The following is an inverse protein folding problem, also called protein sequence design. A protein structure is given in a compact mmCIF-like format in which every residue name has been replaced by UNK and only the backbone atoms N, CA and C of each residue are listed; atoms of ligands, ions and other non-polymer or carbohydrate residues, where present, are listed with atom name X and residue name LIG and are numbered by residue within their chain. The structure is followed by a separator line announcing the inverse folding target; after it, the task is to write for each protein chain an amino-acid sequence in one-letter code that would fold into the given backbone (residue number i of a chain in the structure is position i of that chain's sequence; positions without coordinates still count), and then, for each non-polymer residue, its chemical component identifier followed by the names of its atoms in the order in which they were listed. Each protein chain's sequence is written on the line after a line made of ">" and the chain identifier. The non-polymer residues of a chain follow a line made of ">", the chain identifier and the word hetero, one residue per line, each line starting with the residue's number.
data_IF_679670153478
#
_entry.id   IF_679670153478
#
_cell.length_a   1.000
_cell.length_b   1.000
_cell.length_c   1.000
_cell.angle_alpha   90.00
_cell.angle_beta   90.00
_cell.angle_gamma   90.00
#
_symmetry.space_group_name_H-M   'P 1'
#
loop_
_entity.id
_entity.type
_entity.pdbx_description
1 polymer ?
#
# COMPACT_ATOMS: atom_id res chain seq x y z
N UNK A 1 -15.03 -27.15 -4.61
CA UNK A 1 -15.22 -27.28 -5.77
C UNK A 1 -16.61 -26.83 -6.00
N UNK A 2 -16.49 -25.75 -6.84
CA UNK A 2 -17.77 -25.22 -6.91
C UNK A 2 -18.98 -25.87 -7.80
N UNK A 3 -19.72 -25.29 -7.49
CA UNK A 3 -21.07 -26.26 -8.51
C UNK A 3 -21.69 -24.94 -9.40
N UNK A 4 -22.30 -25.25 -10.44
CA UNK A 4 -23.01 -24.45 -11.16
C UNK A 4 -23.77 -23.36 -10.81
N UNK A 5 -25.01 -24.01 -9.14
CA UNK A 5 -25.07 -22.85 -8.94
C UNK A 5 -24.93 -21.97 -8.59
N UNK A 6 -23.44 -22.00 -7.74
CA UNK A 6 -22.41 -20.88 -7.64
C UNK A 6 -22.11 -19.27 -8.46
N UNK A 7 -22.80 -20.18 -9.93
CA UNK A 7 -22.00 -19.30 -10.81
C UNK A 7 -23.26 -17.97 -10.67
N UNK A 8 -22.88 -16.81 -10.40
CA UNK A 8 -24.16 -15.41 -9.66
C UNK A 8 -23.17 -14.52 -10.85
N UNK A 9 -24.11 -13.84 -10.76
CA UNK A 9 -24.08 -12.30 -11.89
C UNK A 9 -23.30 -11.29 -10.95
N UNK A 10 -21.61 -10.95 -11.62
CA UNK A 10 -20.50 -10.53 -11.09
C UNK A 10 -19.66 -11.35 -10.26
N UNK A 11 -19.85 -12.66 -10.30
CA UNK A 11 -18.59 -13.68 -9.61
C UNK A 11 -17.48 -13.78 -10.49
N UNK A 12 -16.30 -13.84 -10.20
CA UNK A 12 -15.55 -14.15 -10.73
C UNK A 12 -14.83 -15.31 -10.89
N UNK A 13 -14.45 -15.90 -11.83
CA UNK A 13 -14.72 -17.63 -12.52
C UNK A 13 -13.29 -18.21 -13.13
N UNK A 14 -12.98 -19.01 -12.51
CA UNK A 14 -11.67 -19.43 -13.31
C UNK A 14 -12.05 -20.82 -13.79
N UNK A 15 -11.45 -21.02 -14.98
CA UNK A 15 -11.45 -22.46 -15.81
C UNK A 15 -12.03 -22.35 -16.80
N UNK A 16 -13.16 -21.08 -17.39
CA UNK A 16 -13.41 -20.69 -18.61
C UNK A 16 -12.79 -20.65 -19.61
N UNK A 17 -11.74 -19.64 -19.52
CA UNK A 17 -10.26 -19.80 -20.31
C UNK A 17 -8.97 -20.30 -19.51
N UNK A 18 -8.60 -20.60 -20.03
CA UNK A 18 -7.37 -21.92 -19.87
C UNK A 18 -6.27 -21.30 -19.23
N UNK A 19 -5.98 -19.59 -19.27
CA UNK A 19 -5.09 -18.58 -18.33
C UNK A 19 -5.68 -17.44 -17.87
N UNK A 20 -7.30 -17.18 -18.01
CA UNK A 20 -7.67 -16.13 -17.35
C UNK A 20 -8.80 -16.06 -16.63
N UNK A 21 -8.72 -15.15 -16.14
CA UNK A 21 -10.67 -14.92 -15.37
C UNK A 21 -11.19 -14.81 -15.48
N UNK A 22 -12.33 -14.93 -15.69
CA UNK A 22 -13.83 -14.20 -16.18
C UNK A 22 -14.55 -13.86 -15.44
N UNK A 23 -15.52 -12.74 -15.69
CA UNK A 23 -16.60 -12.14 -15.16
C UNK A 23 -17.57 -12.25 -15.19
N UNK A 24 -18.59 -13.38 -14.62
CA UNK A 24 -20.28 -13.69 -14.92
C UNK A 24 -20.83 -12.23 -15.14
N UNK A 25 -21.62 -11.87 -16.35
CA UNK A 25 -22.36 -11.35 -16.81
C UNK A 25 -24.25 -11.58 -16.50
N UNK A 26 -23.72 -12.42 -17.16
CA UNK A 26 -25.67 -13.54 -16.86
C UNK A 26 -25.24 -15.04 -16.86
N UNK A 27 -26.56 -15.81 -16.41
CA UNK A 27 -26.37 -16.55 -16.52
C UNK A 27 -28.38 -17.66 -16.56
N UNK A 28 -28.16 -18.25 -17.87
CA UNK A 28 -29.43 -18.94 -18.20
C UNK A 28 -29.63 -20.49 -18.12
N UNK A 29 -30.04 -21.14 -17.64
CA UNK A 29 -30.68 -22.68 -16.82
C UNK A 29 -31.24 -23.13 -18.55
N UNK A 30 -30.89 -24.24 -18.71
CA UNK A 30 -31.63 -25.00 -19.62
C UNK A 30 -31.90 -26.71 -18.59
N UNK A 31 -33.17 -26.12 -17.85
CA UNK A 31 -33.25 -27.67 -17.05
C UNK A 31 -32.46 -27.35 -15.66
N UNK A 32 -31.98 -28.49 -15.15
CA UNK A 32 -31.06 -28.78 -14.20
C UNK A 32 -29.61 -29.29 -14.87
N UNK A 33 -29.60 -29.42 -15.75
CA UNK A 33 -28.63 -29.99 -16.63
C UNK A 33 -27.24 -29.33 -17.14
N UNK A 34 -27.66 -28.31 -17.50
CA UNK A 34 -27.08 -26.94 -18.39
C UNK A 34 -27.25 -25.80 -18.32
N UNK A 35 -26.47 -24.88 -18.31
CA UNK A 35 -26.39 -23.25 -18.15
C UNK A 35 -25.85 -22.87 -19.40
N UNK A 36 -26.23 -21.69 -20.09
CA UNK A 36 -25.22 -20.72 -20.82
C UNK A 36 -24.91 -19.32 -19.98
N UNK A 37 -23.58 -19.45 -19.77
CA UNK A 37 -22.97 -18.66 -19.48
C UNK A 37 -22.75 -17.56 -20.21
N UNK A 38 -22.82 -16.40 -19.67
CA UNK A 38 -22.43 -14.94 -20.73
C UNK A 38 -21.50 -14.65 -19.70
N UNK A 39 -20.14 -14.68 -20.04
CA UNK A 39 -18.99 -13.86 -19.15
C UNK A 39 -18.12 -12.62 -19.89
N UNK A 40 -17.39 -11.73 -19.16
CA UNK A 40 -16.95 -10.70 -19.90
C UNK A 40 -15.45 -10.87 -19.16
N UNK A 41 -14.23 -10.80 -20.41
CA UNK A 41 -12.62 -10.92 -19.98
C UNK A 41 -12.57 -9.88 -19.38
N UNK A 42 -11.22 -9.96 -18.74
CA UNK A 42 -10.12 -8.66 -18.41
C UNK A 42 -10.16 -7.65 -19.61
N UNK A 43 -10.17 -8.46 -20.59
CA UNK A 43 -9.93 -7.25 -22.50
C UNK A 43 -11.18 -6.76 -22.60
N UNK A 44 -12.41 -6.87 -21.76
CA UNK A 44 -13.11 -6.47 -21.83
C UNK A 44 -14.44 -7.02 -23.20
N UNK A 45 -14.28 -8.35 -23.61
CA UNK A 45 -14.55 -9.21 -24.62
C UNK A 45 -15.83 -9.67 -23.80
N UNK A 46 -16.81 -9.92 -24.60
CA UNK A 46 -17.73 -10.77 -24.12
C UNK A 46 -17.82 -11.95 -24.80
N UNK A 47 -18.16 -13.01 -23.92
CA UNK A 47 -18.99 -14.03 -24.63
C UNK A 47 -19.51 -14.96 -24.28
N UNK A 48 -20.10 -15.93 -25.12
CA UNK A 48 -20.93 -16.92 -24.14
C UNK A 48 -20.22 -18.26 -24.24
N UNK A 49 -20.78 -19.41 -23.16
CA UNK A 49 -20.23 -20.66 -23.25
C UNK A 49 -21.07 -21.26 -22.93
N UNK A 50 -21.64 -22.60 -23.45
CA UNK A 50 -22.69 -23.50 -22.88
C UNK A 50 -21.95 -24.39 -21.69
N UNK A 51 -22.21 -25.00 -20.69
CA UNK A 51 -21.73 -25.37 -19.28
C UNK A 51 -22.60 -26.46 -19.03
N UNK A 52 -22.01 -27.72 -18.69
CA UNK A 52 -22.83 -28.67 -18.26
C UNK A 52 -22.19 -29.40 -17.13
N UNK A 53 -23.06 -30.05 -16.34
CA UNK A 53 -22.56 -30.95 -14.88
C UNK A 53 -21.38 -31.23 -14.77
N UNK A 54 -20.71 -31.94 -16.11
CA UNK A 54 -19.38 -32.50 -16.24
C UNK A 54 -18.22 -31.31 -16.33
N UNK A 55 -18.65 -30.29 -16.92
CA UNK A 55 -17.52 -28.92 -16.44
C UNK A 55 -17.41 -28.28 -14.97
N UNK A 56 -18.12 -28.21 -13.99
CA UNK A 56 -17.75 -28.40 -12.78
C UNK A 56 -16.54 -28.51 -12.02
N UNK A 57 -15.93 -29.69 -12.74
CA UNK A 57 -14.56 -30.42 -12.25
C UNK A 57 -13.57 -29.27 -13.05
N UNK A 58 -13.68 -28.28 -13.89
CA UNK A 58 -13.27 -27.41 -14.22
C UNK A 58 -12.81 -26.38 -13.74
N UNK A 59 -14.02 -26.21 -13.28
CA UNK A 59 -14.62 -24.19 -12.83
C UNK A 59 -14.39 -24.18 -11.58
N UNK A 60 -13.84 -23.53 -10.89
CA UNK A 60 -13.55 -22.35 -9.84
C UNK A 60 -13.92 -21.09 -9.69
N UNK A 61 -14.74 -20.58 -8.75
CA UNK A 61 -15.30 -19.78 -7.98
C UNK A 61 -14.06 -18.92 -6.99
N UNK A 62 -13.46 -17.93 -7.63
CA UNK A 62 -12.21 -17.08 -6.80
C UNK A 62 -12.83 -16.07 -6.07
N UNK A 63 -13.82 -15.51 -6.84
CA UNK A 63 -13.93 -13.99 -5.97
C UNK A 63 -15.85 -14.06 -5.78
N UNK A 64 -16.14 -14.07 -4.61
CA UNK A 64 -17.81 -13.86 -5.06
C UNK A 64 -17.85 -12.62 -4.09
N UNK A 65 -17.95 -11.86 -5.31
CA UNK A 65 -17.69 -10.00 -4.66
C UNK A 65 -17.34 -9.27 -5.59
N UNK A 66 -18.17 -7.87 -5.03
CA UNK A 66 -16.95 -6.24 -6.28
C UNK A 66 -15.97 -6.30 -5.68
N UNK A 67 -14.67 -6.16 -6.65
CA UNK A 67 -13.92 -6.05 -6.61
C UNK A 67 -13.48 -4.60 -5.63
N UNK A 68 -14.68 -3.86 -5.55
CA UNK A 68 -14.28 -2.11 -4.66
C UNK A 68 -15.07 -2.73 -3.57
N UNK A 69 -15.22 -3.97 -2.67
CA UNK A 69 -16.62 -4.12 -1.64
C UNK A 69 -16.48 -2.57 -0.60
N UNK A 70 -15.39 -2.03 -0.48
CA UNK A 70 -15.55 -0.80 0.53
C UNK A 70 -15.59 -1.27 2.15
N UNK A 71 -15.99 -3.08 2.32
CA UNK A 71 -15.96 -3.49 3.40
C UNK A 71 -14.77 -3.67 4.25
N UNK A 72 -13.78 -3.10 4.22
CA UNK A 72 -12.25 -3.76 5.14
C UNK A 72 -12.80 -3.48 6.43
N UNK A 73 -11.88 -3.54 7.18
CA UNK A 73 -12.22 -2.97 8.53
C UNK A 73 -11.55 -1.38 8.26
N UNK A 74 -12.41 -0.59 8.81
CA UNK A 74 -12.70 0.84 8.73
C UNK A 74 -11.57 1.40 10.09
N UNK A 75 -10.98 0.44 11.02
CA UNK A 75 -10.79 1.04 12.59
C UNK A 75 -9.20 0.25 12.16
N UNK A 76 -8.85 -0.74 11.61
CA UNK A 76 -7.46 -1.20 10.99
C UNK A 76 -6.66 -0.30 10.06
N UNK A 77 -7.67 0.32 8.85
CA UNK A 77 -7.23 1.01 7.93
C UNK A 77 -7.22 2.58 8.60
N UNK A 78 -7.65 3.20 9.20
CA UNK A 78 -7.55 4.46 9.97
C UNK A 78 -5.80 3.93 11.09
N UNK A 79 -5.99 3.01 11.45
CA UNK A 79 -4.61 2.87 12.49
C UNK A 79 -3.42 2.50 11.55
N UNK A 80 -3.59 1.82 10.36
CA UNK A 80 -2.02 1.92 9.37
C UNK A 80 -2.08 3.47 8.79
N UNK A 81 -3.02 4.12 8.78
CA UNK A 81 -2.70 5.24 7.99
C UNK A 81 -2.18 6.51 8.74
N UNK A 82 -2.72 6.82 10.50
CA UNK A 82 -2.28 7.05 11.63
C UNK A 82 -0.90 6.82 11.82
N UNK A 83 -0.78 5.30 12.07
CA UNK A 83 1.03 4.75 11.75
C UNK A 83 2.12 5.34 10.60
N UNK A 84 1.40 5.56 9.60
CA UNK A 84 2.21 6.24 8.33
C UNK A 84 2.51 7.31 8.32
N UNK A 85 1.51 8.50 8.71
CA UNK A 85 1.42 10.01 9.19
C UNK A 85 2.55 9.95 10.21
N UNK A 86 2.44 9.41 11.49
CA UNK A 86 3.56 9.34 12.07
C UNK A 86 4.77 8.94 11.53
N UNK A 87 5.00 8.00 10.79
CA UNK A 87 6.32 7.34 10.55
C UNK A 87 7.06 8.34 9.54
N UNK A 88 5.93 9.28 8.48
CA UNK A 88 6.43 9.64 7.45
C UNK A 88 6.61 11.51 7.78
N UNK A 89 6.09 11.59 8.86
CA UNK A 89 6.59 13.31 9.60
C UNK A 89 7.77 14.08 9.72
N UNK A 90 8.71 12.99 9.83
CA UNK A 90 10.16 13.61 9.00
C UNK A 90 10.51 13.80 7.69
N UNK A 91 9.70 13.76 6.98
CA UNK A 91 10.14 14.11 5.78
C UNK A 91 9.10 15.64 5.60
N UNK A 92 8.67 16.01 6.44
CA UNK A 92 8.29 17.15 6.39
C UNK A 92 8.46 18.10 7.98
N UNK A 93 9.61 17.46 8.42
CA UNK A 93 10.18 18.26 9.37
C UNK A 93 11.56 18.84 9.74
N UNK A 94 11.60 20.27 9.35
CA UNK A 94 13.12 20.52 9.22
C UNK A 94 14.08 20.29 9.97
N UNK A 95 13.71 20.21 11.02
CA UNK A 95 14.52 20.12 12.56
C UNK A 95 14.79 18.78 13.04
N UNK A 96 14.80 17.69 12.46
CA UNK A 96 13.89 17.12 12.75
C UNK A 96 14.93 16.09 13.75
N UNK A 97 16.34 16.20 13.80
CA UNK A 97 17.11 15.78 15.16
C UNK A 97 16.57 16.67 16.04
N UNK A 98 16.46 18.32 16.35
CA UNK A 98 15.83 18.49 17.59
C UNK A 98 14.81 18.05 18.08
N UNK A 99 13.91 17.73 17.30
CA UNK A 99 12.74 17.44 17.94
C UNK A 99 12.84 15.67 18.31
N UNK A 100 14.21 15.46 17.57
CA UNK A 100 14.35 13.64 18.08
C UNK A 100 14.98 12.85 19.56
N UNK A 101 15.50 14.54 20.20
CA UNK A 101 16.71 14.05 20.54
C UNK A 101 16.01 14.67 22.00
N UNK A 102 17.14 14.17 23.08
CA UNK A 102 16.50 14.74 24.58
C UNK A 102 17.79 16.02 24.76
N UNK A 103 17.65 16.92 23.61
CA UNK A 103 18.53 18.53 24.25
C UNK A 103 17.52 19.27 24.04
N UNK A 104 17.69 20.29 24.57
CA UNK A 104 17.41 21.74 24.52
C UNK A 104 18.35 22.94 23.77
N UNK A 105 18.37 22.94 22.40
CA UNK A 105 19.52 23.52 21.65
C UNK A 105 19.46 24.84 21.60
N UNK A 106 20.62 25.75 21.71
CA UNK A 106 20.60 26.90 22.26
C UNK A 106 20.26 27.43 20.54
N UNK A 107 19.89 28.61 20.21
CA UNK A 107 20.23 29.51 18.61
C UNK A 107 20.88 29.27 17.34
N UNK A 108 22.35 29.31 18.46
CA UNK A 108 23.46 29.81 17.84
C UNK A 108 23.81 27.78 17.42
N UNK A 109 23.52 27.15 18.14
CA UNK A 109 23.70 25.43 17.87
C UNK A 109 22.64 24.78 16.64
N UNK A 110 21.24 25.45 16.53
CA UNK A 110 20.34 25.38 15.09
C UNK A 110 21.18 25.96 14.13
N UNK A 111 21.44 27.17 14.27
CA UNK A 111 22.15 27.81 13.17
C UNK A 111 23.79 26.89 12.89
N UNK A 112 24.03 26.68 13.47
CA UNK A 112 25.79 26.08 13.20
C UNK A 112 25.14 24.92 12.67
N UNK A 113 24.31 23.84 12.95
CA UNK A 113 23.77 22.53 12.02
C UNK A 113 23.06 22.68 10.59
N UNK A 114 21.99 23.69 11.00
CA UNK A 114 20.87 23.35 9.35
C UNK A 114 21.09 24.76 8.50
N UNK A 115 21.50 25.57 8.65
CA UNK A 115 22.44 26.81 7.97
C UNK A 115 23.66 26.47 7.38
N UNK A 116 24.88 26.43 8.37
CA UNK A 116 26.12 26.26 8.05
C UNK A 116 26.51 24.84 7.92
N UNK A 117 26.09 23.96 8.04
CA UNK A 117 26.59 22.13 8.09
C UNK A 117 25.89 21.34 7.44
N UNK A 118 24.71 21.84 7.45
CA UNK A 118 23.94 20.66 6.55
C UNK A 118 24.10 20.73 4.77
N UNK A 119 23.85 22.07 4.56
CA UNK A 119 24.14 22.27 3.30
C UNK A 119 25.57 21.93 2.41
N UNK A 120 26.15 21.84 3.21
CA UNK A 120 27.99 21.55 2.56
C UNK A 120 28.16 20.11 2.54
N UNK A 121 27.55 19.52 1.48
CA UNK A 121 28.38 18.29 1.53
C UNK A 121 28.46 17.95 0.29
N UNK A 122 30.30 17.49 0.56
CA UNK A 122 31.24 16.78 1.92
C UNK A 122 31.06 18.18 2.55
N UNK A 123 31.56 17.80 3.87
CA UNK A 123 31.46 18.57 5.19
C UNK A 123 33.19 18.69 5.45
N UNK A 124 33.60 19.84 5.31
CA UNK A 124 34.84 20.35 5.92
C UNK A 124 34.87 21.33 7.12
N UNK A 125 34.13 20.88 8.00
CA UNK A 125 33.71 22.19 8.99
C UNK A 125 34.40 22.03 10.30
N UNK A 126 35.87 23.00 11.21
CA UNK A 126 35.80 23.16 12.40
C UNK A 126 35.09 23.94 13.22
N UNK A 127 34.69 22.95 14.36
CA UNK A 127 33.98 23.43 15.44
C UNK A 127 34.83 24.07 16.09
N UNK A 128 34.84 25.60 16.57
CA UNK A 128 35.99 26.10 17.15
C UNK A 128 35.26 27.14 18.11
N UNK A 129 34.14 27.15 18.69
CA UNK A 129 33.30 27.77 20.28
C UNK A 129 34.33 27.26 21.31
N UNK A 130 33.75 28.05 22.42
CA UNK A 130 34.86 28.12 23.54
C UNK A 130 33.84 27.00 24.31
N UNK A 131 34.86 26.06 25.18
CA UNK A 131 34.84 25.33 26.37
C UNK A 131 33.15 26.10 26.65
N UNK A 132 32.21 24.27 26.85
CA UNK A 132 30.73 24.66 27.21
C UNK A 132 29.55 25.28 26.16
N UNK A 133 30.03 25.96 24.39
CA UNK A 133 28.93 26.68 24.08
C UNK A 133 28.37 25.26 23.53
N UNK A 134 28.73 23.98 23.77
CA UNK A 134 27.94 22.57 22.78
C UNK A 134 28.12 22.39 21.58
N UNK A 135 29.70 22.25 21.46
CA UNK A 135 30.50 21.11 20.34
C UNK A 135 29.55 20.02 19.80
N UNK A 136 29.77 19.44 20.64
CA UNK A 136 29.41 17.91 20.99
C UNK A 136 28.14 17.89 20.53
N UNK A 137 26.60 18.79 21.30
CA UNK A 137 25.75 18.81 20.56
C UNK A 137 25.13 19.04 19.39
N UNK A 138 26.50 19.96 18.86
CA UNK A 138 26.31 20.30 17.12
C UNK A 138 26.36 19.48 16.34
N UNK A 139 27.57 18.23 16.89
CA UNK A 139 28.28 17.78 16.18
C UNK A 139 27.23 16.34 16.43
N UNK A 140 26.52 15.87 17.45
CA UNK A 140 25.43 14.52 17.21
C UNK A 140 24.26 15.00 16.94
N UNK A 141 23.91 16.17 16.74
CA UNK A 141 22.30 16.94 15.72
C UNK A 141 23.33 16.71 14.31
N UNK A 142 24.22 16.90 13.87
CA UNK A 142 24.86 16.97 12.80
C UNK A 142 24.54 15.21 12.67
N UNK A 143 24.97 14.88 12.97
CA UNK A 143 25.37 12.83 12.47
C UNK A 143 23.66 12.55 12.60
N UNK A 144 22.66 13.29 13.51
CA UNK A 144 21.21 12.78 13.34
C UNK A 144 20.74 12.90 12.43
N UNK A 145 20.76 13.95 12.11
CA UNK A 145 19.95 14.67 10.70
C UNK A 145 20.40 13.76 9.37
N UNK A 146 21.93 13.10 9.67
CA UNK A 146 22.54 12.73 8.39
C UNK A 146 22.16 11.34 8.57
N UNK A 147 22.12 10.45 9.18
CA UNK A 147 21.78 8.79 9.63
C UNK A 147 19.93 9.03 9.68
N UNK A 148 19.35 10.06 9.74
CA UNK A 148 17.68 9.55 10.05
C UNK A 148 17.18 9.44 8.21
#
# INVERSE_FOLDING_TARGET
>A
MSSLEDLRPNAVIRGILPDALVTVVAVQWFGQGALELTYKTAAGTVANELLYRHDEARIEVVEQGRPWGFDGDGALFRLVSEAQRIRLAHLFDPVLAVHTSMVDPLPHQITAVYEAMLPRQPLRFLLADDPGAGKTIMAGLLIRELVA
#
